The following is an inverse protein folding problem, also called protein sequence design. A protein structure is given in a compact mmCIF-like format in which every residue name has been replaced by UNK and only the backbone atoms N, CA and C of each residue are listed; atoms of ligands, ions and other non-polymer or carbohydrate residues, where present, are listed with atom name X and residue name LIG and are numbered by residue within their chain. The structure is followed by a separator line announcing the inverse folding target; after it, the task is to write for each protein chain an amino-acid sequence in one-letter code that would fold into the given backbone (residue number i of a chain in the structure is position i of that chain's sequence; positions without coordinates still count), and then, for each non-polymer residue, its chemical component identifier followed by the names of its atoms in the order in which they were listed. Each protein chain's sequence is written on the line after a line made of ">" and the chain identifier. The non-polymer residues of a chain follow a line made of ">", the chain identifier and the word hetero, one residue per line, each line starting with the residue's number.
data_IF_275927664955
#
_entry.id   IF_275927664955
#
_cell.length_a   1.000
_cell.length_b   1.000
_cell.length_c   1.000
_cell.angle_alpha   90.00
_cell.angle_beta   90.00
_cell.angle_gamma   90.00
#
_symmetry.space_group_name_H-M   'P 1'
#
loop_
_entity.id
_entity.type
_entity.pdbx_description
1 polymer ?
#
# COMPACT_ATOMS: atom_id res chain seq x y z
N UNK A 1 -11.87 -6.67 0.18
CA UNK A 1 -12.39 -5.41 0.02
C UNK A 1 -13.19 -5.55 -1.52
N UNK A 2 -13.74 -4.66 -2.55
CA UNK A 2 -14.64 -4.45 -2.93
C UNK A 2 -14.72 -5.48 -4.37
N UNK A 3 -13.08 -5.82 -5.04
CA UNK A 3 -12.95 -6.83 -5.63
C UNK A 3 -13.22 -8.25 -5.43
N UNK A 4 -13.06 -8.77 -4.20
CA UNK A 4 -13.40 -10.01 -3.40
C UNK A 4 -15.11 -10.01 -3.22
N UNK A 5 -15.51 -9.20 -3.16
CA UNK A 5 -16.86 -8.82 -3.42
C UNK A 5 -17.78 -9.05 -4.37
N UNK A 6 -17.09 -8.48 -5.75
CA UNK A 6 -17.30 -8.20 -6.89
C UNK A 6 -16.75 -10.37 -7.19
N UNK A 7 -15.68 -10.82 -7.18
CA UNK A 7 -15.27 -12.00 -7.48
C UNK A 7 -16.13 -13.01 -6.95
N UNK A 8 -16.71 -13.15 -5.71
CA UNK A 8 -17.77 -13.59 -5.39
C UNK A 8 -19.48 -13.94 -5.47
N UNK A 9 -19.65 -12.67 -5.97
CA UNK A 9 -20.87 -12.61 -6.47
C UNK A 9 -21.42 -13.59 -7.50
N UNK A 10 -20.68 -14.08 -8.10
CA UNK A 10 -20.63 -15.33 -8.95
C UNK A 10 -21.34 -16.85 -8.72
N UNK A 11 -21.11 -16.66 -7.55
CA UNK A 11 -21.08 -18.25 -6.60
C UNK A 11 -22.06 -17.93 -5.82
N UNK A 12 -23.36 -17.24 -5.86
CA UNK A 12 -24.68 -17.23 -5.44
C UNK A 12 -24.19 -17.13 -3.77
N UNK A 13 -25.87 -16.49 -2.96
CA UNK A 13 -26.12 -16.44 -1.78
C UNK A 13 -25.59 -17.15 -0.73
N UNK A 14 -24.74 -18.59 -0.84
CA UNK A 14 -23.42 -19.36 0.38
C UNK A 14 -22.88 -18.63 0.50
N UNK A 15 -22.55 -18.00 0.02
CA UNK A 15 -21.03 -17.50 0.71
C UNK A 15 -21.51 -15.57 1.19
N UNK A 16 -22.67 -15.35 1.54
CA UNK A 16 -22.85 -14.13 2.26
C UNK A 16 -22.62 -13.87 2.87
N UNK A 17 -22.53 -14.64 4.12
CA UNK A 17 -22.14 -15.45 5.48
C UNK A 17 -21.00 -15.69 6.12
N UNK A 18 -20.45 -15.77 5.18
CA UNK A 18 -18.79 -16.09 5.38
C UNK A 18 -17.94 -15.11 6.30
N UNK A 19 -17.22 -15.28 7.02
CA UNK A 19 -15.82 -14.40 7.20
C UNK A 19 -14.63 -14.89 6.50
N UNK A 20 -14.60 -13.75 5.94
CA UNK A 20 -13.09 -13.64 4.69
C UNK A 20 -12.04 -13.23 5.52
N UNK A 21 -10.93 -13.87 4.87
CA UNK A 21 -9.26 -13.40 5.27
C UNK A 21 -9.10 -11.99 4.84
N UNK A 22 -9.08 -10.87 5.51
CA UNK A 22 -9.01 -9.50 5.03
C UNK A 22 -7.82 -9.56 4.11
N UNK A 23 -8.05 -9.08 3.17
CA UNK A 23 -6.86 -8.58 1.49
C UNK A 23 -6.32 -7.18 1.95
N UNK A 24 -7.10 -6.32 2.53
CA UNK A 24 -5.90 -5.05 2.67
C UNK A 24 -6.13 -4.85 4.45
N UNK A 25 -5.54 -3.35 4.64
CA UNK A 25 -5.88 -2.88 5.91
C UNK A 25 -7.09 -2.10 5.75
N UNK A 26 -7.05 -1.41 5.03
CA UNK A 26 -8.05 -0.61 4.76
C UNK A 26 -9.89 -1.02 5.44
N UNK A 27 -10.20 -1.77 5.80
CA UNK A 27 -11.32 -1.75 7.00
C UNK A 27 -10.93 -1.38 7.78
N UNK A 28 -9.63 -1.01 8.45
CA UNK A 28 -9.29 -0.12 9.31
C UNK A 28 -9.22 1.55 9.50
N UNK A 29 -9.38 2.20 8.08
CA UNK A 29 -9.14 3.05 7.76
C UNK A 29 -11.10 3.54 7.93
N UNK A 30 -12.04 2.60 7.46
CA UNK A 30 -13.21 2.71 7.08
C UNK A 30 -14.04 2.86 8.82
N UNK A 31 -12.99 2.03 9.75
CA UNK A 31 -13.95 1.86 11.01
C UNK A 31 -13.23 3.26 11.97
N UNK A 32 -11.76 3.86 11.47
CA UNK A 32 -11.68 5.41 12.04
C UNK A 32 -12.23 6.06 11.52
N UNK A 33 -12.46 6.33 10.00
CA UNK A 33 -13.48 7.25 9.68
C UNK A 33 -15.38 7.12 10.08
N UNK A 34 -15.52 6.28 10.18
CA UNK A 34 -17.13 5.72 10.76
C UNK A 34 -17.02 7.17 12.35
N UNK A 35 -16.11 6.69 13.28
CA UNK A 35 -15.82 7.34 14.23
C UNK A 35 -16.16 9.11 14.72
N UNK A 36 -16.29 9.41 13.07
CA UNK A 36 -16.81 11.09 12.94
C UNK A 36 -15.84 11.97 13.24
N UNK A 37 -14.25 11.90 14.05
CA UNK A 37 -13.80 11.95 15.25
C UNK A 37 -12.38 13.04 13.95
N UNK A 38 -12.76 14.18 13.44
CA UNK A 38 -11.64 15.00 12.52
C UNK A 38 -10.55 15.81 13.36
N UNK A 39 -9.35 16.16 13.22
CA UNK A 39 -8.74 15.02 11.69
C UNK A 39 -7.96 13.52 11.94
N UNK A 40 -8.08 13.09 10.79
CA UNK A 40 -7.61 11.60 10.69
C UNK A 40 -6.09 12.07 10.70
N UNK A 41 -5.12 11.03 11.29
CA UNK A 41 -3.99 10.95 10.46
C UNK A 41 -3.52 9.70 11.29
N UNK A 42 -3.36 8.70 10.61
CA UNK A 42 -3.57 7.02 10.64
C UNK A 42 -2.76 6.20 10.28
N UNK A 43 -1.77 4.99 10.60
CA UNK A 43 -1.66 4.38 9.75
C UNK A 43 -1.91 2.91 10.72
N UNK A 44 -2.32 1.84 9.13
CA UNK A 44 -2.99 0.26 9.59
C UNK A 44 -1.99 -0.91 9.16
N UNK A 45 -1.21 -1.15 10.44
CA UNK A 45 -0.16 -2.21 9.90
C UNK A 45 -0.99 -3.86 10.05
N UNK A 46 -0.89 -4.42 9.34
CA UNK A 46 -1.37 -5.73 9.63
C UNK A 46 -1.18 -6.61 8.42
N UNK A 47 -1.48 -7.86 9.25
CA UNK A 47 -1.17 -9.13 8.16
C UNK A 47 -2.32 -9.14 7.22
N UNK A 48 -2.87 -9.33 5.89
CA UNK A 48 -3.18 -9.13 5.18
C UNK A 48 -3.17 -10.85 3.91
N UNK A 49 -4.46 -10.75 3.27
CA UNK A 49 -4.17 -12.65 2.84
C UNK A 49 -4.75 -12.21 1.25
N UNK A 50 -4.01 -12.78 0.47
CA UNK A 50 -4.64 -12.70 -1.16
C UNK A 50 -4.20 -14.34 -1.71
N UNK A 51 -4.84 -14.60 -2.81
CA UNK A 51 -4.74 -15.66 -3.60
C UNK A 51 -3.38 -15.82 -4.87
N UNK A 52 -2.30 -15.51 -3.99
CA UNK A 52 -1.59 -15.44 -4.46
C UNK A 52 -0.36 -16.82 -4.63
N UNK A 53 0.26 -17.25 -5.48
CA UNK A 53 0.72 -18.47 -5.95
C UNK A 53 2.70 -17.87 -5.13
N UNK A 54 3.05 -18.82 -4.06
CA UNK A 54 4.17 -18.38 -3.49
C UNK A 54 5.47 -18.30 -4.87
N UNK A 55 6.43 -16.91 -4.72
CA UNK A 55 7.39 -17.51 -5.86
C UNK A 55 8.29 -16.06 -4.99
N UNK A 56 9.19 -15.65 -5.44
CA UNK A 56 10.47 -14.72 -5.36
C UNK A 56 10.08 -13.63 -4.72
N UNK A 57 8.44 -12.99 -5.16
CA UNK A 57 7.77 -11.73 -4.56
C UNK A 57 6.72 -11.52 -4.65
N UNK A 58 5.95 -12.86 -4.06
CA UNK A 58 4.56 -12.72 -3.53
C UNK A 58 4.63 -14.20 -2.84
N UNK A 59 3.83 -13.95 -1.82
CA UNK A 59 3.20 -14.44 -0.54
C UNK A 59 1.36 -14.46 -0.49
N UNK A 60 0.70 -15.40 -0.04
CA UNK A 60 -0.15 -15.96 0.26
C UNK A 60 -1.11 -15.17 0.95
N UNK A 61 0.44 -15.06 2.09
CA UNK A 61 0.12 -14.15 3.07
C UNK A 61 1.25 -12.98 3.39
N UNK A 62 0.78 -11.97 3.87
CA UNK A 62 1.79 -10.94 3.53
C UNK A 62 1.49 -9.70 4.88
N UNK A 63 2.38 -8.90 5.26
CA UNK A 63 2.48 -8.04 6.07
C UNK A 63 1.84 -5.98 5.30
N UNK A 64 0.76 -6.05 5.46
CA UNK A 64 0.42 -4.16 4.40
C UNK A 64 0.40 -3.40 6.24
N UNK A 65 1.27 -1.96 5.76
CA UNK A 65 1.06 -1.37 5.99
C UNK A 65 0.83 0.13 5.27
N UNK A 66 -1.15 0.85 6.14
CA UNK A 66 -1.97 1.34 5.04
C UNK A 66 -1.39 2.79 5.96
N UNK A 67 -1.78 4.26 5.29
CA UNK A 67 -1.84 5.62 5.99
C UNK A 67 -3.26 6.48 5.42
N UNK A 68 -3.69 6.83 6.18
CA UNK A 68 -4.88 7.71 5.93
C UNK A 68 -4.78 8.91 6.73
N UNK A 69 -4.90 10.35 5.64
CA UNK A 69 -4.72 11.44 6.60
C UNK A 69 -6.23 12.02 5.81
N UNK A 70 -6.75 12.33 6.25
CA UNK A 70 -8.23 13.61 6.07
C UNK A 70 -8.46 14.73 7.50
N UNK A 71 -8.24 15.96 6.36
CA UNK A 71 -8.01 16.98 6.90
C UNK A 71 -9.04 17.69 6.09
N UNK A 72 -9.14 19.46 6.75
CA UNK A 72 -9.48 20.28 5.42
C UNK A 72 -8.34 20.97 4.47
N UNK A 73 -8.58 20.74 3.76
CA UNK A 73 -7.87 21.15 2.43
C UNK A 73 -6.60 20.42 1.91
N UNK A 74 -6.63 19.28 2.06
CA UNK A 74 -5.55 18.60 2.23
C UNK A 74 -5.68 17.94 0.14
N UNK A 75 -4.42 17.84 0.25
CA UNK A 75 -4.55 17.68 -1.53
C UNK A 75 -3.55 17.00 -1.89
N UNK A 76 -2.96 16.98 -3.12
CA UNK A 76 -2.31 15.48 -4.34
C UNK A 76 -0.92 15.58 -3.66
N UNK A 77 -0.07 17.15 -3.66
CA UNK A 77 0.40 17.68 -3.88
C UNK A 77 1.20 17.19 -1.68
N UNK A 78 0.37 17.37 -0.73
CA UNK A 78 0.67 17.30 0.47
C UNK A 78 1.09 15.64 0.01
N UNK A 79 0.45 14.62 -0.29
CA UNK A 79 0.51 13.32 -0.40
C UNK A 79 2.03 13.24 -1.09
N UNK A 80 2.36 13.85 -2.02
CA UNK A 80 3.68 13.81 -2.96
C UNK A 80 4.31 13.71 -2.29
N UNK A 81 4.29 14.99 -1.10
CA UNK A 81 5.62 15.75 -0.17
C UNK A 81 5.73 14.69 1.15
N UNK A 82 4.73 13.83 1.40
CA UNK A 82 4.78 13.15 2.56
C UNK A 82 4.99 11.70 2.35
N UNK A 83 5.01 11.26 1.06
CA UNK A 83 5.77 10.32 0.28
C UNK A 83 6.63 10.26 -0.04
N UNK A 84 7.41 11.70 -0.92
CA UNK A 84 8.74 11.67 -1.12
C UNK A 84 9.58 11.59 0.40
N UNK A 85 9.29 12.31 1.62
CA UNK A 85 10.01 12.15 2.55
C UNK A 85 9.92 10.73 3.23
N UNK A 86 8.78 10.23 3.26
CA UNK A 86 8.88 8.68 3.35
C UNK A 86 10.01 8.09 2.72
N UNK A 87 10.06 8.64 1.21
CA UNK A 87 11.25 7.30 0.52
C UNK A 87 12.65 8.01 0.81
N UNK A 88 13.23 8.96 1.24
CA UNK A 88 14.44 9.26 1.77
C UNK A 88 14.49 8.58 3.03
N UNK A 89 13.65 8.84 4.23
CA UNK A 89 14.43 8.38 5.31
C UNK A 89 13.87 6.94 5.52
N UNK A 90 13.31 6.40 4.51
CA UNK A 90 13.49 4.67 4.34
C UNK A 90 14.91 4.17 3.32
N UNK A 91 14.98 5.06 2.52
CA UNK A 91 16.48 4.67 1.37
C UNK A 91 17.33 5.54 1.45
N UNK A 92 17.21 6.32 1.87
CA UNK A 92 18.25 7.83 1.84
C UNK A 92 18.19 8.82 0.88
N UNK A 93 18.62 9.98 1.54
CA UNK A 93 18.53 11.37 0.82
C UNK A 93 18.39 11.51 -0.68
N UNK A 94 19.46 10.83 -1.56
CA UNK A 94 19.88 10.59 -2.98
C UNK A 94 18.81 9.62 -3.53
N UNK A 95 17.29 9.79 -2.75
CA UNK A 95 16.40 8.66 -3.23
C UNK A 95 15.48 9.42 -4.19
N UNK A 96 15.43 9.44 -5.44
CA UNK A 96 14.24 9.53 -6.34
C UNK A 96 12.89 9.15 -6.60
N UNK A 97 11.77 10.07 -6.22
CA UNK A 97 10.43 9.28 -6.33
C UNK A 97 9.98 9.68 -7.79
N UNK A 98 9.05 8.97 -8.22
CA UNK A 98 8.45 8.98 -9.09
C UNK A 98 6.49 8.37 -9.16
N UNK A 99 5.97 9.22 -9.43
CA UNK A 99 4.66 8.98 -9.62
C UNK A 99 3.90 8.71 -11.08
N UNK A 100 3.38 7.60 -11.02
CA UNK A 100 2.61 6.93 -12.52
C UNK A 100 1.15 6.96 -12.09
N UNK A 101 -0.08 7.70 -13.07
CA UNK A 101 -0.95 7.18 -12.80
C UNK A 101 -1.53 6.11 -12.68
N UNK A 102 -2.41 5.73 -12.31
CA UNK A 102 -3.11 4.08 -12.08
C UNK A 102 -4.52 4.50 -11.66
N UNK A 103 -5.39 3.10 -11.67
CA UNK A 103 -6.60 3.40 -10.75
C UNK A 103 -6.96 2.63 -10.22
N UNK A 104 -7.70 3.13 -8.47
CA UNK A 104 -8.46 2.09 -7.67
C UNK A 104 -9.37 2.82 -7.45
N UNK A 105 -10.86 1.43 -7.07
CA UNK A 105 -11.76 2.05 -7.25
C UNK A 105 -12.02 3.08 -5.81
N UNK A 106 -11.23 3.47 -4.80
CA UNK A 106 -11.45 3.91 -3.82
C UNK A 106 -10.72 5.43 -3.38
N UNK A 107 -9.68 5.46 -4.61
CA UNK A 107 -8.89 7.00 -4.63
C UNK A 107 -9.50 7.93 -6.00
N UNK A 108 -9.42 8.90 -6.21
CA UNK A 108 -9.33 9.80 -7.32
C UNK A 108 -8.92 11.18 -7.02
N UNK A 109 -7.59 11.77 -7.80
CA UNK A 109 -6.64 10.72 -8.79
C UNK A 109 -5.98 9.57 -7.57
N UNK A 110 -5.95 8.78 -8.49
CA UNK A 110 -4.77 7.71 -7.97
C UNK A 110 -3.57 7.03 -8.68
N UNK A 111 -2.57 7.27 -8.03
CA UNK A 111 -0.72 6.49 -8.56
C UNK A 111 -0.19 5.76 -7.83
N UNK A 112 0.53 5.25 -8.46
CA UNK A 112 1.91 4.33 -7.77
C UNK A 112 2.86 4.89 -7.90
N UNK A 113 3.60 5.07 -6.80
CA UNK A 113 4.98 5.23 -6.69
C UNK A 113 6.26 4.22 -6.83
N UNK A 114 6.81 4.82 -7.28
CA UNK A 114 8.72 4.65 -7.86
C UNK A 114 9.55 4.93 -7.23
N UNK A 115 10.39 4.57 -6.52
CA UNK A 115 11.65 4.95 -6.33
C UNK A 115 12.92 4.19 -7.20
N UNK A 116 14.09 5.09 -7.37
CA UNK A 116 15.15 5.16 -8.23
C UNK A 116 16.00 3.85 -7.42
N UNK A 117 16.43 2.70 -8.21
CA UNK A 117 16.51 1.52 -8.26
C UNK A 117 17.53 1.87 -7.48
N UNK A 118 17.71 1.23 -6.47
CA UNK A 118 19.43 1.35 -5.29
C UNK A 118 20.58 0.64 -6.17
N UNK A 119 20.22 -0.58 -6.62
CA UNK A 119 21.34 -1.58 -7.21
C UNK A 119 22.15 -0.70 -8.78
N UNK A 120 21.59 -0.05 -8.98
CA UNK A 120 21.96 1.13 -10.12
C UNK A 120 21.83 2.31 -10.31
N UNK A 121 21.63 3.17 -9.47
CA UNK A 121 21.20 4.25 -9.40
C UNK A 121 20.38 5.13 -10.35
N UNK A 122 19.73 4.20 -11.00
CA UNK A 122 18.51 4.21 -12.61
C UNK A 122 19.05 4.45 -13.22
N UNK A 123 20.80 3.72 -13.54
CA UNK A 123 20.39 3.04 -15.19
C UNK A 123 20.08 2.14 -15.70
N UNK A 124 19.29 1.34 -14.59
CA UNK A 124 18.33 -0.12 -15.17
C UNK A 124 19.74 -1.33 -15.25
N UNK A 125 19.17 -1.78 -14.34
CA UNK A 125 20.14 -3.37 -14.47
C UNK A 125 19.03 -4.41 -14.11
N UNK A 126 18.95 -5.88 -14.05
CA UNK A 126 18.73 -7.19 -14.10
C UNK A 126 17.30 -6.62 -12.95
N UNK A 127 18.04 -6.20 -11.68
CA UNK A 127 17.26 -5.88 -10.92
C UNK A 127 16.06 -5.38 -10.67
N UNK A 128 15.69 -4.29 -11.34
CA UNK A 128 14.81 -3.28 -11.91
C UNK A 128 14.52 -3.96 -13.68
N UNK A 129 14.47 -4.65 -14.24
CA UNK A 129 14.49 -5.12 -15.56
C UNK A 129 14.75 -3.99 -16.24
N UNK A 130 15.71 -3.59 -16.00
CA UNK A 130 15.96 -2.78 -17.19
C UNK A 130 15.53 -1.38 -17.06
N UNK A 131 14.19 -1.11 -16.05
CA UNK A 131 13.82 0.42 -16.17
C UNK A 131 14.28 1.54 -15.34
N UNK A 132 15.62 1.02 -14.25
CA UNK A 132 16.19 1.97 -13.40
C UNK A 132 14.83 2.67 -12.17
N UNK A 133 13.86 1.99 -12.05
CA UNK A 133 13.14 2.35 -11.00
C UNK A 133 11.74 0.89 -10.68
N UNK A 134 11.75 1.09 -9.38
CA UNK A 134 11.24 -0.11 -8.30
C UNK A 134 9.74 0.64 -7.90
N UNK A 135 8.75 -0.24 -8.21
CA UNK A 135 7.34 0.27 -7.67
C UNK A 135 7.26 -0.12 -5.98
N UNK A 136 7.50 0.40 -5.42
CA UNK A 136 7.14 0.50 -3.48
C UNK A 136 5.53 0.66 -2.72
N UNK A 137 4.77 1.12 -3.96
CA UNK A 137 3.45 1.33 -3.16
C UNK A 137 2.34 2.24 -4.39
N UNK A 138 1.04 1.78 -3.97
CA UNK A 138 0.06 2.53 -4.43
C UNK A 138 -0.48 3.84 -3.38
N UNK A 139 -0.94 4.81 -4.07
CA UNK A 139 -1.88 5.86 -3.18
C UNK A 139 -2.64 6.37 -4.40
N UNK A 140 -3.25 7.74 -3.40
CA UNK A 140 -4.21 8.66 -4.26
C UNK A 140 -5.04 9.10 -3.27
N UNK A 141 -5.36 10.29 -3.48
CA UNK A 141 -6.77 11.18 -2.92
C UNK A 141 -8.07 10.80 -2.23
N UNK A 142 -8.09 10.32 -1.49
CA UNK A 142 -9.63 9.62 -0.95
C UNK A 142 -10.71 9.84 -1.88
N UNK A 143 -11.56 8.55 -2.45
CA UNK A 143 -12.65 9.03 -3.29
C UNK A 143 -13.73 9.61 -2.55
N UNK A 144 -14.35 10.71 -3.23
CA UNK A 144 -15.22 11.71 -2.16
C UNK A 144 -16.50 10.78 -1.87
N UNK A 145 -16.61 9.73 -2.66
CA UNK A 145 -18.03 8.90 -2.28
C UNK A 145 -17.43 8.37 -1.27
N UNK A 146 -16.23 7.84 -0.84
CA UNK A 146 -15.78 7.28 0.38
C UNK A 146 -16.36 7.97 1.53
N UNK A 147 -15.83 9.36 1.39
CA UNK A 147 -16.01 9.92 2.35
C UNK A 147 -17.62 9.80 3.19
N UNK A 148 -18.13 10.27 1.39
CA UNK A 148 -19.88 10.27 2.14
C UNK A 148 -20.47 8.98 2.50
N UNK A 149 -19.91 7.88 2.16
CA UNK A 149 -20.15 6.48 2.90
C UNK A 149 -20.23 6.54 4.58
N UNK A 150 -18.72 7.30 4.88
CA UNK A 150 -18.45 7.02 5.98
C UNK A 150 -19.10 8.50 6.70
N UNK A 151 -20.34 9.07 6.27
CA UNK A 151 -21.04 10.42 7.02
C UNK A 151 -20.09 11.32 6.95
N UNK A 152 -18.54 11.73 6.10
CA UNK A 152 -17.96 13.04 5.96
C UNK A 152 -18.18 13.60 4.81
N UNK A 153 -18.68 15.21 5.33
CA UNK A 153 -18.61 15.86 3.96
C UNK A 153 -17.06 16.12 3.23
N UNK A 154 -17.53 15.98 1.71
CA UNK A 154 -16.36 16.25 0.79
C UNK A 154 -16.42 17.15 0.37
N UNK A 155 -16.96 17.75 0.59
CA UNK A 155 -17.18 19.67 0.16
C UNK A 155 -16.50 20.71 1.67
N UNK A 156 -16.08 20.24 2.81
CA UNK A 156 -15.05 20.38 3.99
C UNK A 156 -13.85 19.49 3.95
N UNK A 157 -13.97 18.63 3.62
CA UNK A 157 -12.80 17.62 4.05
C UNK A 157 -12.19 16.77 2.71
N UNK A 158 -11.19 16.74 2.56
CA UNK A 158 -10.49 15.78 1.77
C UNK A 158 -9.12 15.08 2.53
N UNK A 159 -8.69 13.81 1.93
CA UNK A 159 -7.89 13.55 2.29
C UNK A 159 -7.08 12.45 1.58
N UNK A 160 -5.92 11.75 1.35
CA UNK A 160 -5.04 10.73 0.98
C UNK A 160 -4.81 9.26 1.69
N UNK A 161 -4.39 8.27 0.77
CA UNK A 161 -4.67 7.19 1.69
C UNK A 161 -2.98 6.87 0.64
N UNK A 162 -2.61 5.82 1.45
CA UNK A 162 -1.40 5.03 0.57
C UNK A 162 -1.33 3.55 1.33
N UNK A 163 -0.66 2.66 0.87
CA UNK A 163 -0.77 1.15 1.02
C UNK A 163 0.60 0.43 0.36
N UNK A 164 1.47 0.24 1.36
CA UNK A 164 2.78 -0.48 0.99
C UNK A 164 2.81 -1.43 2.19
N UNK A 165 3.36 -2.90 0.83
CA UNK A 165 3.73 -4.09 1.58
C UNK A 165 5.25 -3.93 2.44
N UNK A 166 4.83 -4.56 3.07
CA UNK A 166 6.12 -4.47 4.44
C UNK A 166 7.53 -5.30 3.78
N UNK A 167 6.96 -6.64 3.61
CA UNK A 167 7.81 -7.35 3.11
C UNK A 167 8.41 -7.00 1.83
N UNK A 168 7.92 -6.58 0.75
CA UNK A 168 8.39 -5.63 -0.42
C UNK A 168 9.23 -4.47 -0.38
N UNK A 169 9.53 -3.98 1.15
CA UNK A 169 10.29 -2.60 1.62
C UNK A 169 11.13 -3.38 2.22
N UNK A 170 11.03 -4.25 2.72
CA UNK A 170 12.44 -5.42 3.68
C UNK A 170 13.19 -6.18 2.51
N UNK A 171 12.65 -6.35 1.35
CA UNK A 171 13.13 -6.88 0.83
C UNK A 171 14.17 -5.92 -0.15
N UNK A 172 13.59 -4.55 -0.69
CA UNK A 172 14.27 -3.90 -1.15
C UNK A 172 15.62 -2.85 0.19
N UNK A 173 15.55 -2.67 1.41
CA UNK A 173 16.18 -2.40 2.23
C UNK A 173 17.30 -2.97 2.30
N UNK A 174 17.19 -4.38 2.92
CA UNK A 174 18.10 -5.06 3.00
C UNK A 174 18.65 -6.15 1.66
N UNK A 175 18.34 -5.57 0.36
CA UNK A 175 18.43 -6.65 -0.52
C UNK A 175 18.73 -8.07 -0.51
N UNK A 176 17.29 -8.36 0.07
CA UNK A 176 16.99 -9.78 -0.09
C UNK A 176 16.18 -10.29 -1.84
N UNK A 177 16.94 -11.17 -1.69
CA UNK A 177 16.31 -11.73 -3.54
C UNK A 177 15.17 -12.44 -3.19
N UNK A 178 14.72 -13.03 -2.35
CA UNK A 178 13.46 -14.22 -2.49
C UNK A 178 13.11 -13.54 -0.98
N UNK A 179 11.43 -13.88 -1.32
CA UNK A 179 10.71 -13.20 -0.45
C UNK A 179 10.13 -14.32 0.48
N UNK A 180 10.29 -15.69 0.35
CA UNK A 180 10.63 -17.03 1.01
C UNK A 180 11.63 -16.61 2.01
N UNK A 181 12.52 -16.38 2.13
CA UNK A 181 13.64 -16.50 3.28
C UNK A 181 12.68 -15.83 4.22
N UNK A 182 12.35 -15.02 4.25
CA UNK A 182 11.48 -14.57 5.52
C UNK A 182 10.46 -14.79 6.34
N UNK A 183 10.00 -16.08 5.91
CA UNK A 183 9.08 -17.04 5.98
C UNK A 183 9.11 -18.53 6.33
N UNK A 184 10.90 -18.56 6.33
CA UNK A 184 11.61 -20.22 6.34
C UNK A 184 11.83 -20.57 7.59
N UNK A 185 11.95 -19.28 8.23
CA UNK A 185 12.47 -19.40 9.39
C UNK A 185 13.87 -20.05 9.71
N UNK A 186 14.66 -19.94 8.80
CA UNK A 186 15.98 -20.52 8.75
C UNK A 186 16.42 -19.69 10.09
N UNK A 187 17.89 -20.06 10.57
CA UNK A 187 18.59 -19.57 11.77
C UNK A 187 19.46 -18.57 10.82
N UNK A 188 20.17 -19.48 10.19
CA UNK A 188 21.28 -18.61 9.11
C UNK A 188 21.10 -17.19 8.79
N UNK A 189 19.89 -17.32 7.87
CA UNK A 189 19.15 -16.09 7.33
C UNK A 189 19.27 -14.89 8.27
N UNK A 190 18.24 -15.61 9.38
CA UNK A 190 17.84 -14.62 10.85
C UNK A 190 19.45 -13.52 11.16
N UNK A 191 20.00 -14.57 11.26
CA UNK A 191 21.73 -13.88 11.96
C UNK A 191 22.51 -12.67 11.32
N UNK A 192 21.94 -12.63 9.81
CA UNK A 192 22.56 -11.69 9.00
C UNK A 192 21.68 -9.79 8.99
N UNK A 193 20.98 -10.43 10.50
CA UNK A 193 20.07 -8.98 10.72
C UNK A 193 20.38 -8.52 12.17
#
# INVERSE_FOLDING_TARGET
>A
GIRDAQESRGRGDVYKRQLLLRTQTSSTQVHEMETGKMPIRMIAPGRVFRADEVDATHSPSFHQVEGLVIDKHITFADLKGTLAEFAKELFGEDTKVKFRPHHFPFTEPSAEMDVTCFKCGGSGCRFCKGEGWIEILGCGMVHPHVLEMSHIDPEEYTGFAFGVGLERITLLKYEIDDMRLLYENDIRFLKQF
#
